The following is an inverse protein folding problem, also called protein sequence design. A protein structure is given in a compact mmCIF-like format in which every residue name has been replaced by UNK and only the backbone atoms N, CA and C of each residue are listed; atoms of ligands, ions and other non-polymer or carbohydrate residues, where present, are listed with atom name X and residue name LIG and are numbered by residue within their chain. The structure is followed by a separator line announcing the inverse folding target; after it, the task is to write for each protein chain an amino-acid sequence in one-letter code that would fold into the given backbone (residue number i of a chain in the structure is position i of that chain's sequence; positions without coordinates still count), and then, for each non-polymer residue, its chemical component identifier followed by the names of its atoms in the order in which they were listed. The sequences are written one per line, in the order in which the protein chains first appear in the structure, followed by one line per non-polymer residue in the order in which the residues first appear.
data_IF_658591985626
#
_entry.id   IF_658591985626
#
_cell.length_a   1.000
_cell.length_b   1.000
_cell.length_c   1.000
_cell.angle_alpha   90.00
_cell.angle_beta   90.00
_cell.angle_gamma   90.00
#
_symmetry.space_group_name_H-M   'P 1'
#
loop_
_entity.id
_entity.type
_entity.pdbx_description
1 polymer ?
#
# COMPACT_ATOMS: atom_id res chain seq x y z
N UNK A 1 -36.70 17.50 -10.36
CA UNK A 1 -36.02 17.57 -9.47
C UNK A 1 -34.82 17.01 -10.22
N UNK A 2 -34.17 18.04 -10.24
CA UNK A 2 -32.50 17.77 -10.59
C UNK A 2 -31.63 16.82 -9.98
N UNK A 3 -31.41 15.84 -10.58
CA UNK A 3 -30.24 15.17 -10.08
C UNK A 3 -28.86 16.07 -9.31
N UNK A 4 -28.56 16.47 -8.90
CA UNK A 4 -27.50 17.02 -8.18
C UNK A 4 -26.48 16.07 -9.34
N UNK A 5 -25.60 16.39 -10.31
CA UNK A 5 -24.56 16.29 -11.12
C UNK A 5 -23.42 15.95 -10.22
N UNK A 6 -23.53 15.47 -8.86
CA UNK A 6 -22.04 15.93 -8.03
C UNK A 6 -20.85 15.59 -8.69
N UNK A 7 -19.67 16.19 -8.81
CA UNK A 7 -18.03 15.98 -9.28
C UNK A 7 -18.17 14.85 -8.63
N UNK A 8 -17.82 13.60 -9.64
CA UNK A 8 -17.15 12.72 -9.02
C UNK A 8 -15.93 12.53 -8.28
N UNK A 9 -16.24 11.99 -6.96
CA UNK A 9 -15.20 11.95 -6.21
C UNK A 9 -13.60 11.15 -6.19
N UNK A 10 -12.66 11.50 -6.36
CA UNK A 10 -11.32 10.91 -6.11
C UNK A 10 -10.76 10.51 -5.35
N UNK A 11 -10.41 9.19 -5.40
CA UNK A 11 -9.33 8.23 -4.70
C UNK A 11 -8.30 8.27 -5.08
N UNK A 12 -7.21 8.81 -4.31
CA UNK A 12 -5.76 8.46 -4.06
C UNK A 12 -5.32 7.60 -3.03
N UNK A 13 -4.08 6.91 -3.50
CA UNK A 13 -3.44 5.39 -2.70
C UNK A 13 -2.26 6.20 -2.65
N UNK A 14 -1.86 5.18 -1.00
CA UNK A 14 -0.34 5.06 -0.65
C UNK A 14 -0.21 3.73 -0.19
N UNK A 15 -0.04 2.82 -1.34
CA UNK A 15 -0.01 1.59 -1.04
C UNK A 15 0.38 0.65 -2.27
N UNK A 16 -0.14 -0.42 -2.26
CA UNK A 16 -0.59 -1.72 -3.13
C UNK A 16 -1.74 -2.70 -3.92
N UNK A 17 -1.31 -3.50 -3.68
CA UNK A 17 -2.07 -4.52 -3.94
C UNK A 17 -3.94 -4.67 -3.78
N UNK A 18 -4.46 -4.68 -2.58
CA UNK A 18 -5.32 -4.13 -1.72
C UNK A 18 -6.05 -2.73 -1.95
N UNK A 19 -5.12 -1.87 -2.25
CA UNK A 19 -5.79 -0.41 -2.74
C UNK A 19 -6.01 -0.47 -4.14
N UNK A 20 -4.95 -0.85 -4.38
CA UNK A 20 -5.41 -1.25 -6.01
C UNK A 20 -6.71 -1.88 -6.55
N UNK A 21 -7.15 -3.00 -5.89
CA UNK A 21 -7.77 -3.92 -6.67
C UNK A 21 -8.77 -2.66 -6.06
N UNK A 22 -9.24 -2.59 -5.20
CA UNK A 22 -10.33 -1.82 -4.20
C UNK A 22 -10.51 -0.27 -5.62
N UNK A 23 -9.90 0.21 -5.93
CA UNK A 23 -10.09 0.99 -6.73
C UNK A 23 -10.36 1.21 -8.18
N UNK A 24 -10.11 -0.22 -8.63
CA UNK A 24 -10.58 -0.86 -9.57
C UNK A 24 -12.38 -0.74 -9.82
N UNK A 25 -12.57 -1.30 -8.56
CA UNK A 25 -14.43 -1.23 -8.16
C UNK A 25 -14.56 0.14 -8.05
N UNK A 26 -14.34 1.57 -7.27
CA UNK A 26 -14.46 2.71 -6.91
C UNK A 26 -14.65 2.84 -8.65
N UNK A 27 -13.56 2.65 -9.46
CA UNK A 27 -13.55 3.12 -10.49
C UNK A 27 -14.52 2.57 -11.53
N UNK A 28 -15.06 1.17 -11.52
CA UNK A 28 -16.19 1.07 -11.87
C UNK A 28 -17.79 1.84 -11.22
N UNK A 29 -17.77 2.39 -10.51
CA UNK A 29 -18.89 2.88 -9.63
C UNK A 29 -18.43 4.67 -10.07
N UNK A 30 -17.52 5.20 -10.72
CA UNK A 30 -17.51 6.42 -11.19
C UNK A 30 -16.71 7.62 -10.30
N UNK A 31 -15.67 6.57 -9.57
CA UNK A 31 -14.40 7.81 -9.18
C UNK A 31 -13.47 7.70 -10.04
N UNK A 32 -12.96 9.02 -9.73
CA UNK A 32 -11.31 9.26 -10.24
C UNK A 32 -10.28 8.77 -9.53
N UNK A 33 -9.32 8.27 -10.28
CA UNK A 33 -8.15 8.04 -9.53
C UNK A 33 -7.16 9.28 -9.63
N UNK A 34 -6.76 9.63 -7.74
CA UNK A 34 -5.99 10.95 -8.12
C UNK A 34 -4.40 10.47 -7.83
N UNK A 35 -4.06 10.63 -6.69
CA UNK A 35 -2.10 10.07 -6.76
C UNK A 35 -2.37 8.88 -6.52
N UNK A 36 -1.48 8.26 -7.17
CA UNK A 36 -0.66 6.26 -6.88
C UNK A 36 0.32 6.21 -7.08
N UNK A 37 0.80 6.40 -5.42
CA UNK A 37 2.20 6.09 -4.97
C UNK A 37 1.65 4.93 -4.70
N UNK A 38 3.11 4.11 -5.10
CA UNK A 38 3.29 2.41 -4.74
C UNK A 38 4.71 2.12 -4.94
N UNK A 39 4.86 0.95 -4.85
CA UNK A 39 6.48 0.44 -4.29
C UNK A 39 6.68 1.26 -2.92
N UNK A 40 6.90 2.19 -2.16
CA UNK A 40 6.91 3.05 -1.42
C UNK A 40 6.44 2.57 -0.13
N UNK A 41 7.90 2.21 0.63
CA UNK A 41 7.49 2.38 2.29
C UNK A 41 8.05 3.27 3.10
N UNK A 42 6.75 3.28 4.03
CA UNK A 42 6.91 4.59 4.81
C UNK A 42 8.75 4.58 4.98
N UNK A 43 9.30 3.73 5.27
CA UNK A 43 11.02 4.14 5.26
C UNK A 43 11.61 4.39 4.42
N UNK A 44 11.47 4.23 2.98
CA UNK A 44 11.98 4.72 1.87
C UNK A 44 10.91 5.90 1.44
N UNK A 45 10.52 6.54 1.65
CA UNK A 45 9.50 7.44 1.36
C UNK A 45 10.12 8.82 1.78
N UNK A 46 11.12 9.08 0.99
CA UNK A 46 11.71 10.46 1.85
C UNK A 46 13.50 10.29 1.69
N UNK A 47 13.61 8.87 1.45
CA UNK A 47 15.42 8.30 1.15
C UNK A 47 15.29 9.01 -0.76
N UNK A 48 16.14 9.37 -0.90
CA UNK A 48 17.22 10.56 -2.01
C UNK A 48 18.16 9.07 -2.98
N UNK A 49 17.63 7.97 -3.63
CA UNK A 49 18.99 6.77 -4.41
C UNK A 49 18.66 7.32 -5.66
N UNK A 50 19.94 7.73 -6.18
CA UNK A 50 20.50 8.12 -7.36
C UNK A 50 19.35 7.27 -8.38
N UNK A 51 18.79 8.06 -9.27
CA UNK A 51 17.92 7.42 -10.40
C UNK A 51 19.03 6.35 -11.24
N UNK A 52 20.17 6.49 -11.63
CA UNK A 52 21.09 5.48 -12.45
C UNK A 52 21.53 4.18 -11.08
N UNK A 53 21.02 3.86 -9.86
CA UNK A 53 21.11 3.60 -8.95
C UNK A 53 20.63 1.75 -9.01
N UNK A 54 19.92 1.60 -10.27
CA UNK A 54 19.36 0.97 -10.09
C UNK A 54 18.84 0.42 -12.05
N UNK A 55 19.02 -0.07 -12.61
CA UNK A 55 18.78 -0.83 -13.59
C UNK A 55 17.42 -0.76 -14.45
N UNK A 56 16.65 -0.23 -14.66
CA UNK A 56 14.88 -0.05 -15.09
C UNK A 56 14.61 -0.11 -16.48
N UNK A 57 15.95 -0.35 -17.33
CA UNK A 57 15.32 -0.72 -18.74
C UNK A 57 14.97 -2.17 -18.83
N UNK A 58 15.44 -2.93 -17.58
CA UNK A 58 14.89 -4.24 -17.90
C UNK A 58 13.34 -4.63 -17.56
N UNK A 59 12.21 -3.49 -17.23
CA UNK A 59 11.24 -3.53 -17.28
C UNK A 59 10.24 -3.06 -18.31
N UNK A 60 9.73 -4.43 -19.46
CA UNK A 60 8.84 -4.20 -19.88
C UNK A 60 7.62 -3.19 -19.94
N UNK A 61 7.08 -3.43 -18.30
CA UNK A 61 6.21 -2.57 -18.06
C UNK A 61 5.83 -0.93 -17.69
N UNK A 62 5.61 0.14 -18.09
CA UNK A 62 6.07 1.58 -18.03
C UNK A 62 5.84 1.70 -16.97
N UNK A 63 4.55 1.48 -15.90
CA UNK A 63 3.87 1.77 -14.70
C UNK A 63 4.78 0.81 -13.12
N UNK A 64 5.85 -0.58 -14.05
CA UNK A 64 6.26 -0.81 -12.96
C UNK A 64 7.74 0.21 -12.97
N UNK A 65 8.41 0.30 -14.09
CA UNK A 65 9.59 1.46 -14.38
C UNK A 65 8.97 3.26 -13.62
N UNK A 66 8.17 3.37 -13.62
CA UNK A 66 7.27 4.37 -13.16
C UNK A 66 7.87 4.41 -11.56
N UNK A 67 7.12 3.65 -10.90
CA UNK A 67 7.26 3.26 -9.34
C UNK A 67 8.53 3.15 -8.85
N UNK A 68 9.34 2.34 -9.64
CA UNK A 68 10.73 1.74 -9.26
C UNK A 68 11.21 3.23 -9.36
N UNK A 69 11.12 4.43 -10.47
CA UNK A 69 12.05 5.23 -10.71
C UNK A 69 11.42 6.40 -8.91
N UNK A 70 9.98 6.68 -9.18
CA UNK A 70 9.53 7.40 -7.77
C UNK A 70 10.15 7.07 -6.39
N UNK A 71 10.25 5.40 -6.52
CA UNK A 71 10.78 5.01 -4.93
C UNK A 71 12.32 5.86 -4.94
N UNK A 72 13.31 5.44 -6.17
CA UNK A 72 14.38 5.90 -5.97
C UNK A 72 14.52 7.36 -5.37
N UNK A 73 13.14 8.27 -6.11
CA UNK A 73 12.95 9.96 -5.65
C UNK A 73 12.87 10.28 -4.45
N UNK A 74 12.26 9.41 -3.82
CA UNK A 74 11.20 9.16 -2.40
C UNK A 74 10.16 10.64 -2.92
N UNK A 75 9.45 10.18 -3.83
CA UNK A 75 9.19 11.40 -4.18
C UNK A 75 7.12 11.56 -3.62
N UNK A 76 7.02 10.24 -2.74
CA UNK A 76 5.23 10.20 -2.12
C UNK A 76 4.99 11.78 -1.85
N UNK A 77 5.13 12.43 -0.99
CA UNK A 77 5.35 13.70 -0.32
C UNK A 77 4.60 14.58 -1.77
N UNK A 78 5.48 14.86 -2.43
CA UNK A 78 4.93 15.41 -3.89
C UNK A 78 4.35 14.95 -4.62
N UNK A 79 4.15 13.77 -4.74
CA UNK A 79 2.85 13.21 -5.66
C UNK A 79 1.71 13.36 -5.16
N UNK A 80 1.40 13.33 -3.71
CA UNK A 80 0.45 13.14 -2.66
C UNK A 80 -0.19 14.80 -2.48
N UNK A 81 0.72 16.23 -2.63
CA UNK A 81 0.54 17.22 -2.40
C UNK A 81 0.16 17.69 -4.01
N UNK A 82 0.41 17.38 -5.32
CA UNK A 82 -0.13 17.63 -6.35
C UNK A 82 -1.65 17.05 -6.47
N UNK A 83 -2.26 16.48 -5.66
CA UNK A 83 -3.55 15.63 -5.53
C UNK A 83 -4.31 16.18 -4.45
N UNK A 84 -3.73 16.43 -3.11
CA UNK A 84 -4.42 16.69 -2.07
C UNK A 84 -5.53 17.57 -2.29
N UNK A 85 -5.92 18.45 -2.79
CA UNK A 85 -6.95 19.71 -3.02
C UNK A 85 -8.17 18.51 -4.18
N UNK A 86 -7.78 17.78 -4.35
CA UNK A 86 -9.09 16.87 -5.43
C UNK A 86 -8.81 15.95 -4.59
N UNK A 87 -8.30 15.17 -3.57
CA UNK A 87 -8.23 13.97 -3.09
C UNK A 87 -9.57 14.02 -2.25
N UNK A 88 -10.51 12.89 -1.98
CA UNK A 88 -11.49 12.76 -1.33
C UNK A 88 -11.39 12.06 -0.39
N UNK A 89 -10.44 10.81 -0.74
CA UNK A 89 -10.53 9.81 0.19
C UNK A 89 -8.92 9.43 0.19
N UNK A 90 -7.69 9.26 1.12
CA UNK A 90 -6.61 8.86 0.84
C UNK A 90 -6.43 7.46 1.30
N UNK A 91 -6.36 6.14 0.28
CA UNK A 91 -6.30 4.84 1.10
C UNK A 91 -5.27 4.38 1.20
N UNK A 92 -4.36 4.18 2.44
CA UNK A 92 -3.03 3.52 2.79
C UNK A 92 -3.05 2.41 3.17
N UNK A 93 -2.60 0.99 2.71
CA UNK A 93 -2.29 0.37 3.26
C UNK A 93 -0.82 0.11 3.73
N UNK A 94 -0.58 -1.11 3.69
CA UNK A 94 1.00 -1.94 4.43
C UNK A 94 1.15 -2.68 3.69
N UNK A 95 1.00 -3.11 2.22
CA UNK A 95 1.68 -4.37 1.74
C UNK A 95 2.68 -3.94 1.26
N UNK A 96 3.19 -2.93 0.78
CA UNK A 96 4.64 -2.45 0.06
C UNK A 96 5.49 -2.68 1.04
N UNK A 97 5.26 -3.03 2.55
CA UNK A 97 6.50 -3.05 3.11
C UNK A 97 6.59 -4.63 3.76
N UNK A 98 5.68 -5.82 3.10
CA UNK A 98 5.91 -7.17 3.00
C UNK A 98 7.01 -7.88 2.84
N UNK A 99 7.90 -6.85 1.67
CA UNK A 99 8.92 -7.85 1.84
C UNK A 99 10.56 -6.83 2.04
N UNK A 100 10.02 -6.00 3.07
CA UNK A 100 11.37 -5.50 3.89
C UNK A 100 11.57 -4.21 2.71
N UNK A 101 12.92 -3.42 3.27
CA UNK A 101 13.92 -2.50 3.26
C UNK A 101 14.54 -2.22 2.80
N UNK A 102 15.78 -2.11 1.40
CA UNK A 102 16.96 -2.22 1.43
C UNK A 102 17.67 -1.16 1.68
N UNK A 103 18.61 -1.04 2.52
CA UNK A 103 19.61 -0.19 3.57
C UNK A 103 20.89 -0.60 3.22
N UNK A 104 21.27 0.99 1.70
CA UNK A 104 22.43 1.08 1.34
C UNK A 104 23.72 1.20 2.10
N UNK A 105 24.77 1.88 1.78
CA UNK A 105 25.76 1.81 2.34
C UNK A 105 26.29 3.53 3.25
N UNK A 106 24.71 4.43 2.19
CA UNK A 106 24.97 5.42 2.93
C UNK A 106 23.66 5.87 3.74
N UNK A 107 22.98 4.65 4.05
CA UNK A 107 21.99 4.88 4.83
C UNK A 107 20.74 4.35 4.40
N UNK A 108 20.39 5.49 2.93
CA UNK A 108 19.22 5.55 2.06
C UNK A 108 18.58 3.91 1.78
N UNK A 109 16.95 4.18 1.74
CA UNK A 109 16.30 3.13 2.01
C UNK A 109 15.21 2.86 0.48
N UNK A 110 15.82 1.73 -0.07
CA UNK A 110 14.68 1.32 -1.11
C UNK A 110 13.83 -0.04 -0.51
N UNK A 111 12.48 0.27 -1.09
CA UNK A 111 11.45 -0.51 -0.97
C UNK A 111 11.97 -2.00 -1.84
N UNK A 112 11.64 -3.19 -1.27
CA UNK A 112 12.08 -4.51 -2.23
C UNK A 112 10.60 -4.68 -2.44
N UNK A 113 11.03 -5.12 -3.83
CA UNK A 113 9.29 -5.34 -4.65
C UNK A 113 9.48 -6.90 -5.15
N UNK A 114 8.62 -7.44 -5.25
CA UNK A 114 8.26 -8.39 -6.20
C UNK A 114 8.94 -8.73 -7.40
N UNK A 115 8.48 -7.63 -8.22
CA UNK A 115 9.49 -7.29 -9.44
C UNK A 115 10.50 -6.87 -9.39
N UNK A 116 11.29 -6.57 -8.43
CA UNK A 116 12.47 -6.36 -8.28
C UNK A 116 13.03 -7.46 -8.02
N UNK A 117 12.49 -8.32 -7.38
CA UNK A 117 13.07 -9.60 -6.95
C UNK A 117 12.93 -10.10 -7.97
N UNK A 118 12.49 -10.47 -8.98
CA UNK A 118 11.81 -11.23 -10.02
C UNK A 118 12.78 -11.45 -11.29
N UNK A 119 13.12 -9.51 -11.14
CA UNK A 119 13.98 -9.28 -12.18
C UNK A 119 15.69 -9.20 -11.71
N UNK A 120 15.81 -9.80 -10.69
CA UNK A 120 16.97 -9.56 -9.88
C UNK A 120 17.94 -8.06 -9.82
N UNK A 121 17.01 -7.20 -9.57
CA UNK A 121 16.96 -5.45 -10.00
C UNK A 121 18.33 -5.28 -8.73
N UNK A 122 18.22 -6.09 -7.38
CA UNK A 122 19.18 -5.75 -5.89
C UNK A 122 20.29 -6.10 -6.20
N UNK A 123 20.40 -7.36 -7.81
CA UNK A 123 22.03 -8.09 -7.44
C UNK A 123 23.40 -7.05 -7.73
N UNK A 124 23.17 -5.99 -8.05
CA UNK A 124 23.91 -4.44 -8.19
C UNK A 124 24.05 -4.40 -7.15
N UNK A 125 23.40 -3.93 -5.80
CA UNK A 125 23.56 -3.09 -4.80
C UNK A 125 24.25 -3.67 -4.03
N UNK A 126 26.02 -3.42 -4.01
CA UNK A 126 27.26 -4.02 -3.13
C UNK A 126 26.95 -3.38 -2.20
N UNK A 127 26.77 -3.80 -0.89
CA UNK A 127 27.15 -3.98 0.92
C UNK A 127 25.38 -3.66 1.10
N UNK A 128 24.43 -3.42 0.11
CA UNK A 128 23.35 -3.43 0.68
C UNK A 128 22.56 -4.54 1.76
N UNK A 129 21.75 -4.11 3.10
CA UNK A 129 21.41 -4.81 3.72
C UNK A 129 20.15 -4.70 3.79
N UNK A 130 19.83 -5.91 3.78
CA UNK A 130 18.43 -6.28 3.73
C UNK A 130 17.53 -6.07 5.01
N UNK A 131 16.48 -4.80 5.25
CA UNK A 131 15.90 -4.63 6.88
C UNK A 131 14.56 -5.42 6.48
N UNK A 132 14.25 -6.61 6.88
CA UNK A 132 13.23 -7.98 6.71
C UNK A 132 12.13 -7.19 7.72
N UNK A 133 10.83 -7.41 6.71
CA UNK A 133 9.32 -7.16 7.62
C UNK A 133 9.67 -7.98 8.81
N UNK A 134 8.62 -7.22 9.88
CA UNK A 134 8.19 -8.20 10.83
C UNK A 134 9.45 -8.38 11.66
N UNK A 135 11.03 -8.14 10.99
CA UNK A 135 11.66 -7.87 12.61
C UNK A 135 12.18 -6.60 13.25
N UNK A 136 12.11 -6.81 14.38
CA UNK A 136 12.45 -5.44 15.55
C UNK A 136 13.03 -4.24 14.92
N UNK A 137 14.02 -4.61 14.30
CA UNK A 137 14.92 -3.20 13.49
C UNK A 137 13.57 -2.08 12.91
N UNK A 138 13.43 -3.11 12.01
CA UNK A 138 12.39 -3.32 10.54
C UNK A 138 11.22 -1.88 11.47
N UNK A 139 10.10 -2.71 12.56
CA UNK A 139 9.59 -2.23 13.03
C UNK A 139 9.44 -0.90 13.76
N UNK A 140 10.42 -0.82 14.79
CA UNK A 140 11.48 0.17 15.72
C UNK A 140 11.98 1.60 14.24
N UNK A 141 12.41 1.26 13.42
CA UNK A 141 12.64 2.25 12.80
C UNK A 141 11.06 2.93 12.00
N UNK A 142 10.63 1.82 11.67
CA UNK A 142 9.10 2.25 10.74
C UNK A 142 8.03 3.01 11.49
N UNK A 143 8.32 2.54 13.44
CA UNK A 143 7.03 3.03 14.24
C UNK A 143 7.42 4.46 14.37
N UNK A 144 8.99 4.62 14.22
CA UNK A 144 9.68 6.28 14.17
C UNK A 144 9.63 6.78 13.16
N UNK A 145 8.89 6.27 12.19
CA UNK A 145 8.56 7.30 10.76
C UNK A 145 7.06 7.97 11.41
N UNK A 146 5.87 7.21 11.77
CA UNK A 146 4.59 7.37 11.72
C UNK A 146 4.38 8.84 12.13
N UNK A 147 4.99 9.77 13.49
CA UNK A 147 4.72 11.30 13.25
C UNK A 147 5.25 12.09 12.42
N UNK A 148 5.99 11.56 11.67
CA UNK A 148 6.52 12.70 9.86
C UNK A 148 5.10 12.41 9.40
N UNK A 149 4.64 11.10 9.11
CA UNK A 149 4.18 10.76 8.30
C UNK A 149 2.51 11.55 8.56
N UNK A 150 1.43 11.21 9.98
CA UNK A 150 1.20 12.07 10.54
C UNK A 150 0.84 13.71 10.17
N UNK A 151 2.11 14.25 10.21
CA UNK A 151 2.53 15.83 10.23
C UNK A 151 2.14 16.31 8.73
N UNK A 152 3.20 14.82 7.87
CA UNK A 152 2.76 15.11 6.27
C UNK A 152 1.30 15.31 5.88
N UNK A 153 0.31 14.22 6.60
CA UNK A 153 -0.73 14.11 6.24
C UNK A 153 -1.75 15.15 6.84
N UNK A 154 -1.04 15.79 7.78
CA UNK A 154 -1.73 16.90 8.17
C UNK A 154 -1.93 18.55 7.35
N UNK A 155 -0.35 18.32 7.31
CA UNK A 155 0.09 19.51 6.03
C UNK A 155 -0.71 19.94 4.46
N UNK A 156 -1.34 18.14 4.42
CA UNK A 156 -1.61 18.29 3.09
C UNK A 156 -3.28 18.16 3.16
N UNK A 157 -3.31 18.25 4.08
CA UNK A 157 -5.04 18.19 4.53
C UNK A 157 -5.69 16.82 4.47
N UNK A 158 -5.43 15.70 4.30
CA UNK A 158 -5.69 14.72 4.08
C UNK A 158 -5.77 13.81 5.43
N UNK A 159 -5.26 14.08 6.75
CA UNK A 159 -5.35 13.45 7.77
C UNK A 159 -7.22 12.90 7.84
N UNK A 160 -8.00 13.80 7.95
CA UNK A 160 -9.29 13.44 8.33
C UNK A 160 -9.96 12.78 6.67
N UNK A 161 -9.26 12.51 6.01
CA UNK A 161 -9.46 12.05 4.28
C UNK A 161 -8.86 10.37 4.42
N UNK A 162 -7.75 9.98 5.55
CA UNK A 162 -7.33 8.87 5.08
C UNK A 162 -7.69 7.98 5.56
N UNK A 163 -7.94 6.33 5.22
CA UNK A 163 -8.40 5.50 5.36
C UNK A 163 -7.09 4.28 5.65
N UNK A 164 -6.64 4.14 6.48
CA UNK A 164 -5.66 2.76 6.71
C UNK A 164 -6.47 1.29 6.80
N UNK A 165 -6.33 0.80 5.56
CA UNK A 165 -7.11 -0.29 4.99
C UNK A 165 -5.91 -1.65 6.27
N UNK A 166 -6.81 -2.23 7.05
CA UNK A 166 -6.61 -3.51 7.46
C UNK A 166 -7.00 -4.29 7.39
N UNK A 167 -6.41 -5.10 6.34
CA UNK A 167 -6.60 -6.49 6.01
C UNK A 167 -5.77 -7.60 6.08
N UNK A 168 -6.01 -9.01 6.94
CA UNK A 168 -5.28 -9.87 7.19
C UNK A 168 -5.19 -10.37 5.75
N UNK A 169 -3.79 -11.05 5.77
CA UNK A 169 -3.81 -12.19 4.47
C UNK A 169 -4.93 -13.40 4.56
N UNK A 170 -5.06 -13.63 3.94
CA UNK A 170 -6.19 -14.88 3.82
C UNK A 170 -5.70 -16.32 4.13
N UNK A 171 -5.69 -17.22 4.79
CA UNK A 171 -5.50 -18.40 5.23
C UNK A 171 -5.78 -19.32 4.48
N UNK A 172 -6.96 -19.38 3.82
CA UNK A 172 -7.59 -20.08 2.28
C UNK A 172 -7.99 -19.47 1.40
N UNK A 173 -8.45 -20.01 0.61
CA UNK A 173 -9.06 -19.48 -0.83
C UNK A 173 -10.76 -19.68 -0.34
N UNK A 174 -11.01 -19.54 -1.62
CA UNK A 174 -12.53 -20.20 -1.66
C UNK A 174 -13.29 -21.31 -1.92
N UNK A 175 -11.91 -22.28 -1.63
CA UNK A 175 -12.40 -23.49 -1.54
C UNK A 175 -11.94 -24.09 -0.59
N UNK A 176 -11.44 -23.68 0.30
CA UNK A 176 -11.02 -24.00 1.62
C UNK A 176 -9.46 -24.65 1.77
N UNK A 177 -8.91 -24.32 0.70
CA UNK A 177 -7.34 -24.91 0.36
C UNK A 177 -6.56 -23.40 0.84
N UNK A 178 -5.08 -23.85 1.60
CA UNK A 178 -4.14 -23.07 2.02
C UNK A 178 -3.58 -22.25 0.94
N UNK A 179 -3.53 -20.87 1.13
CA UNK A 179 -3.02 -20.12 0.31
C UNK A 179 -1.69 -19.79 -0.19
N UNK A 180 -0.76 -19.77 -0.95
CA UNK A 180 0.31 -19.88 -1.35
C UNK A 180 1.42 -19.26 -0.46
N UNK A 181 2.48 -18.79 -0.19
CA UNK A 181 3.38 -18.00 0.94
C UNK A 181 3.97 -16.97 -0.45
N UNK A 182 3.73 -16.19 0.19
CA UNK A 182 4.83 -14.81 -0.36
C UNK A 182 5.78 -14.65 -0.12
N UNK A 183 6.86 -15.01 -1.27
CA UNK A 183 8.35 -14.80 -1.13
C UNK A 183 9.01 -15.39 0.17
N UNK A 184 8.47 -17.19 0.55
CA UNK A 184 8.76 -17.92 1.67
C UNK A 184 7.73 -17.51 2.86
N UNK A 185 7.00 -16.31 2.73
CA UNK A 185 6.21 -15.83 4.44
C UNK A 185 4.79 -16.59 3.90
N UNK A 186 4.34 -17.37 4.88
CA UNK A 186 3.11 -17.86 5.08
C UNK A 186 1.73 -16.52 5.70
N UNK A 187 0.58 -16.88 5.23
CA UNK A 187 -0.39 -15.88 5.92
C UNK A 187 -0.18 -15.64 6.83
N UNK A 188 -0.39 -16.77 8.28
CA UNK A 188 -0.10 -16.57 9.39
C UNK A 188 0.69 -15.85 10.27
N UNK A 189 2.20 -16.19 9.99
CA UNK A 189 3.04 -15.28 9.60
C UNK A 189 3.26 -13.84 9.64
N UNK A 190 2.81 -13.65 8.14
CA UNK A 190 2.70 -11.84 7.91
C UNK A 190 0.80 -11.41 8.38
N UNK A 191 0.43 -12.50 9.15
CA UNK A 191 -0.58 -11.43 9.81
C UNK A 191 0.27 -11.40 11.22
N UNK A 192 0.86 -12.38 11.93
CA UNK A 192 1.19 -12.36 13.07
C UNK A 192 2.17 -10.83 12.90
N UNK A 193 3.20 -10.77 12.06
CA UNK A 193 3.58 -9.27 11.80
C UNK A 193 3.06 -8.19 11.81
N UNK A 194 2.45 -8.09 11.22
CA UNK A 194 1.47 -7.14 10.37
C UNK A 194 0.82 -6.05 11.84
N UNK A 195 0.25 -6.88 12.67
CA UNK A 195 -0.82 -6.69 13.74
C UNK A 195 0.16 -5.33 14.78
N UNK A 196 1.39 -5.42 15.14
CA UNK A 196 2.12 -4.32 15.41
C UNK A 196 1.51 -3.14 15.08
N UNK A 197 2.39 -3.35 13.13
CA UNK A 197 2.17 -1.88 12.60
C UNK A 197 1.03 -1.51 12.46
N UNK A 198 -0.11 -2.31 11.94
CA UNK A 198 -1.40 -1.24 12.42
C UNK A 198 -1.58 -0.96 13.80
N UNK A 199 -1.63 -1.03 14.69
CA UNK A 199 -1.42 -1.40 15.76
C UNK A 199 -0.98 0.55 16.13
N UNK A 200 0.21 0.49 16.15
CA UNK A 200 1.13 1.62 15.99
C UNK A 200 0.63 2.71 14.84
N UNK A 201 0.21 2.31 14.03
CA UNK A 201 -0.09 3.41 12.66
C UNK A 201 -1.94 3.86 13.34
N UNK A 202 -1.98 2.85 13.82
CA UNK A 202 -3.78 3.58 14.13
C UNK A 202 -3.65 4.80 15.48
N UNK A 203 -2.29 4.12 16.29
CA UNK A 203 -2.07 5.18 17.55
C UNK A 203 -1.50 6.13 16.87
N UNK A 204 -0.37 6.25 16.22
CA UNK A 204 0.66 7.60 16.04
C UNK A 204 -0.44 8.33 14.96
N UNK A 205 -0.72 8.07 14.53
CA UNK A 205 -1.13 9.21 12.92
C UNK A 205 -3.18 9.53 13.28
N UNK A 206 -3.78 8.27 14.25
CA UNK A 206 -5.16 8.98 14.50
C UNK A 206 -6.26 8.36 13.21
N UNK A 207 -5.33 8.13 12.04
CA UNK A 207 -6.53 8.11 10.94
C UNK A 207 -7.28 6.89 11.50
N UNK A 208 -8.32 6.72 10.21
CA UNK A 208 -9.61 6.00 10.79
C UNK A 208 -9.21 4.56 9.83
N UNK A 209 -9.25 3.42 11.12
CA UNK A 209 -8.83 2.22 10.59
C UNK A 209 -10.00 1.06 10.16
N UNK A 210 -9.67 0.97 8.66
CA UNK A 210 -11.21 0.04 8.19
C UNK A 210 -10.49 -1.36 7.66
N UNK A 211 -11.15 -2.05 9.12
CA UNK A 211 -10.47 -3.50 9.04
C UNK A 211 -11.60 -4.18 8.22
N UNK A 212 -11.16 -4.91 7.22
CA UNK A 212 -11.88 -5.96 6.11
C UNK A 212 -12.34 -7.01 7.40
N UNK A 213 -13.93 -7.64 7.17
CA UNK A 213 -14.27 -8.72 8.27
C UNK A 213 -13.42 -9.92 7.61
N UNK A 214 -13.38 -11.08 8.78
CA UNK A 214 -12.90 -12.21 8.44
C UNK A 214 -13.76 -13.06 7.58
N UNK A 215 -14.65 -12.68 7.56
CA UNK A 215 -15.69 -13.74 6.89
C UNK A 215 -15.60 -13.34 5.23
N UNK A 216 -14.85 -11.94 5.26
CA UNK A 216 -14.50 -11.74 3.45
C UNK A 216 -13.26 -11.84 3.27
N UNK A 217 -12.23 -12.14 4.32
CA UNK A 217 -11.23 -12.33 4.36
C UNK A 217 -10.31 -13.49 3.36
N UNK A 218 -10.57 -13.93 2.63
CA UNK A 218 -10.79 -15.56 1.43
C UNK A 218 -10.26 -15.02 0.25
N UNK A 219 -9.27 -15.22 0.15
CA UNK A 219 -8.42 -15.19 -1.46
C UNK A 219 -9.40 -15.99 -3.09
N UNK A 220 -9.62 -15.08 -3.52
CA UNK A 220 -10.20 -15.70 -5.06
C UNK A 220 -8.94 -16.66 -5.78
N UNK A 221 -9.31 -17.71 -6.12
CA UNK A 221 -8.30 -18.41 -7.07
C UNK A 221 -8.14 -17.64 -8.64
N UNK A 222 -9.16 -17.40 -8.65
CA UNK A 222 -8.91 -16.38 -10.20
C UNK A 222 -8.62 -15.20 -10.27
N UNK A 223 -8.23 -14.91 -9.37
CA UNK A 223 -7.22 -13.29 -9.61
C UNK A 223 -6.65 -13.24 -10.58
N UNK A 224 -6.87 -11.68 -11.22
CA UNK A 224 -6.14 -11.31 -12.06
C UNK A 224 -4.91 -11.35 -11.91
N UNK A 225 -3.82 -11.00 -11.13
CA UNK A 225 -2.57 -10.98 -10.69
C UNK A 225 -1.85 -12.56 -9.84
N UNK A 226 -2.40 -13.70 -10.10
CA UNK A 226 -2.62 -14.72 -9.75
C UNK A 226 -2.84 -15.18 -8.21
N UNK A 227 -2.88 -16.11 -8.28
CA UNK A 227 -3.38 -16.76 -6.51
C UNK A 227 -2.03 -15.98 -5.53
N UNK A 228 -2.49 -15.12 -4.37
CA UNK A 228 -1.90 -14.77 -3.48
C UNK A 228 -2.63 -14.44 -1.99
N UNK A 229 -2.18 -14.40 -0.92
CA UNK A 229 -2.95 -14.29 0.50
C UNK A 229 -3.64 -13.10 0.17
N UNK A 230 -3.43 -12.28 0.05
CA UNK A 230 -3.64 -10.45 -0.32
C UNK A 230 -4.67 -10.45 -1.34
N UNK A 231 -5.23 -11.55 -2.41
CA UNK A 231 -5.50 -11.05 -3.34
C UNK A 231 -6.81 -12.04 -3.32
N UNK A 232 -7.94 -11.02 -2.97
CA UNK A 232 -9.56 -11.56 -2.36
C UNK A 232 -10.18 -11.78 -3.22
N UNK A 233 -11.15 -12.30 -2.75
CA UNK A 233 -12.44 -12.59 -3.91
C UNK A 233 -13.44 -11.66 -3.91
N UNK A 234 -13.72 -11.00 -4.82
CA UNK A 234 -14.61 -10.13 -5.53
C UNK A 234 -15.59 -9.49 -4.30
N UNK A 235 -16.32 -9.87 -3.39
CA UNK A 235 -17.06 -9.31 -2.15
C UNK A 235 -16.20 -9.09 -1.25
N UNK A 236 -14.77 -9.41 -1.16
CA UNK A 236 -14.90 -8.11 -0.05
C UNK A 236 -14.03 -6.85 -0.84
N UNK A 237 -13.54 -6.82 -2.27
CA UNK A 237 -13.45 -5.24 -2.97
C UNK A 237 -14.60 -4.65 -3.01
N UNK A 238 -15.90 -5.38 -3.20
CA UNK A 238 -17.40 -4.60 -3.16
C UNK A 238 -17.47 -4.23 -2.02
N UNK A 239 -17.60 -5.12 -0.92
CA UNK A 239 -17.38 -4.49 0.61
C UNK A 239 -16.78 -2.37 1.56
N UNK A 240 -15.86 -3.14 0.72
CA UNK A 240 -14.03 -2.29 1.37
C UNK A 240 -14.44 -0.85 0.56
N UNK A 241 -15.09 -0.52 -1.30
CA UNK A 241 -15.62 0.08 -2.18
C UNK A 241 -16.79 0.91 -1.75
N UNK A 242 -18.12 0.25 -0.54
CA UNK A 242 -18.83 0.28 0.07
C UNK A 242 -18.57 1.24 1.25
N UNK A 243 -17.52 0.85 2.01
CA UNK A 243 -17.46 1.23 3.30
C UNK A 243 -16.60 2.67 2.95
N UNK A 244 -15.47 2.84 2.10
CA UNK A 244 -14.87 3.85 1.52
C UNK A 244 -15.60 4.89 0.58
N UNK A 245 -16.69 4.44 0.45
CA UNK A 245 -18.28 5.60 -0.03
C UNK A 245 -18.65 5.94 0.86
N UNK A 246 -19.32 5.20 2.26
CA UNK A 246 -19.66 5.92 3.22
C UNK A 246 -19.11 6.91 3.74
N UNK A 247 -17.84 6.51 3.74
CA UNK A 247 -16.66 7.41 4.85
C UNK A 247 -16.65 8.69 4.01
N UNK A 248 -16.64 8.53 2.55
CA UNK A 248 -16.58 9.87 1.74
C UNK A 248 -17.42 10.90 1.89
N UNK A 249 -18.59 10.17 1.83
CA UNK A 249 -20.29 10.65 2.51
C UNK A 249 -20.20 11.51 3.95
N UNK A 250 -19.44 11.28 4.98
CA UNK A 250 -19.46 11.24 6.14
C UNK A 250 -20.77 10.28 7.07
N UNK A 251 -21.27 9.51 6.13
CA UNK A 251 -21.72 8.66 6.28
C UNK A 251 -21.59 7.35 7.44
N UNK A 252 -20.52 7.10 7.85
CA UNK A 252 -19.83 6.40 8.59
C UNK A 252 -20.46 6.06 10.07
N UNK A 253 -20.96 5.17 10.36
CA UNK A 253 -21.55 4.89 11.55
C UNK A 253 -20.39 4.57 12.67
#
# INVERSE_FOLDING_TARGET
MSADAGTARTVSVFGSCVSRDTVEVLRRRGWRVGAYVARQSLLSAGSRVPGDALDLEGFDSAFVRRVHAEDLAGDRRSRLAAAAARTDVLLWDIVDERLGVLELPDGELLTRTTEGLTAGLYDSLEGARLLEFGSDEHFERWEAALPTWRAELAELGLADRTLLLQTAWAIVDEHGEHTPPSWGVGAVEANWFAERYYQAAAEATSVRVLRLPDELTVAGTNHTWGPAPFHYQDAAYAWLAEQITDFAAGESR
#
